data_IF_390481979070
#
_entry.id   IF_390481979070
#
_cell.length_a   1.000
_cell.length_b   1.000
_cell.length_c   1.000
_cell.angle_alpha   90.00
_cell.angle_beta   90.00
_cell.angle_gamma   90.00
#
_symmetry.space_group_name_H-M   'P 1'
#
loop_
_entity.id
_entity.type
_entity.pdbx_description
1 polymer ?
#
# COMPACT_ATOMS: atom_id res chain seq x y z
N UNK A 1 16.57 -7.96 14.55
CA UNK A 1 16.17 -7.41 15.87
C UNK A 1 14.91 -8.31 16.26
N UNK A 2 14.84 -9.24 17.64
CA UNK A 2 13.51 -9.99 18.01
C UNK A 2 12.62 -9.04 18.65
N UNK A 3 11.78 -9.14 18.03
CA UNK A 3 10.80 -7.84 19.33
C UNK A 3 9.61 -9.08 19.15
N UNK A 4 9.35 -10.05 19.83
CA UNK A 4 7.83 -10.55 19.62
C UNK A 4 6.50 -9.95 20.07
N UNK A 5 6.75 -8.57 20.42
CA UNK A 5 5.44 -8.36 21.43
C UNK A 5 5.27 -7.09 19.94
N UNK A 6 6.16 -6.65 19.22
CA UNK A 6 5.66 -5.52 18.27
C UNK A 6 4.44 -6.39 17.72
N UNK A 7 3.40 -5.16 17.44
CA UNK A 7 1.94 -5.09 17.38
C UNK A 7 1.93 -4.19 15.85
N UNK A 8 2.46 -3.15 16.19
CA UNK A 8 2.28 -1.98 15.14
C UNK A 8 3.88 -1.73 14.99
N UNK A 9 4.30 -1.36 13.48
CA UNK A 9 5.15 -0.53 13.27
C UNK A 9 4.57 0.48 12.23
N UNK A 10 5.34 1.65 12.64
CA UNK A 10 5.15 2.99 11.66
C UNK A 10 7.12 3.14 11.29
N UNK A 11 6.84 3.67 10.11
CA UNK A 11 8.09 4.53 9.51
C UNK A 11 7.78 5.31 8.33
N UNK A 12 8.50 6.35 8.87
CA UNK A 12 8.57 7.64 8.28
C UNK A 12 9.57 8.29 8.25
N UNK A 13 9.85 8.36 6.78
CA UNK A 13 11.27 8.50 5.83
C UNK A 13 11.44 10.74 5.77
N UNK A 14 10.21 10.72 6.25
CA UNK A 14 10.18 12.69 6.50
C UNK A 14 11.32 13.59 6.58
N UNK A 15 11.82 14.37 5.31
CA UNK A 15 12.78 15.31 6.05
C UNK A 15 12.28 16.40 6.59
N UNK A 16 13.37 17.10 7.19
CA UNK A 16 13.24 18.37 7.95
C UNK A 16 12.09 19.46 6.63
N UNK A 17 12.82 19.42 5.47
CA UNK A 17 12.28 20.25 4.83
C UNK A 17 10.78 19.78 3.62
N UNK A 18 10.27 18.47 4.49
CA UNK A 18 8.79 17.96 3.66
C UNK A 18 7.75 18.73 4.35
N UNK A 19 7.51 20.09 4.31
CA UNK A 19 6.38 20.47 4.69
C UNK A 19 5.32 20.24 4.17
N UNK A 20 3.87 20.29 4.71
CA UNK A 20 2.75 19.47 4.25
C UNK A 20 1.88 20.33 2.95
N UNK A 21 3.14 21.07 2.61
CA UNK A 21 2.42 21.96 1.20
C UNK A 21 3.67 21.67 -0.30
N UNK A 22 3.35 20.76 -1.55
CA UNK A 22 3.42 20.55 -2.48
C UNK A 22 5.36 20.02 -2.61
N UNK A 23 5.47 18.89 -2.68
CA UNK A 23 6.84 18.53 -3.30
C UNK A 23 7.61 19.37 -4.43
N UNK A 24 8.15 20.48 -3.82
CA UNK A 24 9.15 21.17 -4.61
C UNK A 24 10.46 19.85 -5.07
N UNK A 25 10.17 18.79 -6.15
CA UNK A 25 11.22 17.91 -7.10
C UNK A 25 12.99 17.90 -5.96
N UNK A 26 12.97 17.41 -5.08
CA UNK A 26 14.29 16.92 -4.74
C UNK A 26 15.22 16.44 -5.84
N UNK A 27 16.41 17.08 -5.93
CA UNK A 27 17.12 16.96 -6.86
C UNK A 27 17.13 15.33 -7.30
N UNK A 28 17.39 14.85 -8.20
CA UNK A 28 17.69 13.70 -8.94
C UNK A 28 18.73 13.06 -8.19
N UNK A 29 19.53 13.32 -7.69
CA UNK A 29 21.38 12.58 -7.00
C UNK A 29 20.45 12.34 -5.56
N UNK A 30 20.07 13.29 -4.87
CA UNK A 30 19.52 13.35 -3.14
C UNK A 30 18.46 12.01 -3.69
N UNK A 31 17.51 11.95 -4.40
CA UNK A 31 16.50 10.70 -4.58
C UNK A 31 17.44 9.57 -4.79
N UNK A 32 18.65 9.43 -5.48
CA UNK A 32 19.00 8.36 -5.86
C UNK A 32 19.85 7.62 -4.63
N UNK A 33 20.65 8.49 -3.67
CA UNK A 33 21.22 8.20 -2.44
C UNK A 33 19.93 7.64 -1.46
N UNK A 34 18.94 8.73 -1.64
CA UNK A 34 17.67 7.95 -0.35
C UNK A 34 17.22 6.97 -1.03
N UNK A 35 17.03 6.56 -2.23
CA UNK A 35 16.28 5.60 -2.63
C UNK A 35 16.86 4.10 -2.67
N UNK A 36 18.49 4.08 -2.99
CA UNK A 36 19.55 2.92 -2.12
C UNK A 36 19.14 2.78 -1.04
N UNK A 37 19.61 3.52 -0.48
CA UNK A 37 19.62 3.50 1.06
C UNK A 37 18.12 2.93 1.79
N UNK A 38 16.64 3.43 1.17
CA UNK A 38 15.82 3.18 2.06
C UNK A 38 15.27 1.52 2.01
N UNK A 39 15.88 1.34 0.51
CA UNK A 39 15.49 -0.42 -0.09
C UNK A 39 16.16 -1.38 1.05
N UNK A 40 17.28 -1.18 1.22
CA UNK A 40 18.32 -1.71 2.20
C UNK A 40 18.18 -1.72 3.68
N UNK A 41 17.40 -0.58 4.27
CA UNK A 41 16.96 -0.43 5.53
C UNK A 41 15.24 -1.50 5.37
N UNK A 42 14.55 -1.09 4.43
CA UNK A 42 13.21 -2.02 4.18
C UNK A 42 13.63 -3.45 4.47
N UNK A 43 14.85 -3.75 3.70
CA UNK A 43 14.84 -5.07 3.65
C UNK A 43 15.12 -5.61 5.00
N UNK A 44 16.25 -4.89 5.44
CA UNK A 44 16.74 -5.01 6.59
C UNK A 44 16.08 -5.17 8.16
N UNK A 45 15.30 -4.84 7.85
CA UNK A 45 14.00 -4.59 8.91
C UNK A 45 13.44 -5.91 9.70
N UNK A 46 13.09 -6.83 8.39
CA UNK A 46 12.00 -8.36 8.51
C UNK A 46 11.69 -8.58 10.05
N UNK A 47 10.61 -7.63 9.84
CA UNK A 47 9.75 -7.80 11.11
C UNK A 47 9.06 -8.87 11.74
N UNK A 48 9.16 -9.02 12.66
CA UNK A 48 8.33 -10.14 13.00
C UNK A 48 6.55 -10.42 12.54
N UNK A 49 6.09 -11.79 11.79
CA UNK A 49 4.92 -11.60 11.35
C UNK A 49 3.79 -11.63 11.80
N UNK A 50 3.92 -10.98 13.26
CA UNK A 50 3.05 -10.67 14.50
C UNK A 50 2.05 -8.81 14.02
N UNK A 51 2.43 -8.25 13.32
CA UNK A 51 2.43 -6.91 13.03
C UNK A 51 0.75 -7.12 12.78
N UNK A 52 0.47 -5.97 13.76
CA UNK A 52 -1.02 -5.97 13.42
C UNK A 52 -1.22 -4.83 12.26
N UNK A 53 -0.71 -3.77 12.23
CA UNK A 53 -0.33 -2.58 11.91
C UNK A 53 0.71 -1.95 11.30
N UNK A 54 0.74 -1.62 10.03
CA UNK A 54 2.15 -1.00 9.26
C UNK A 54 1.34 -0.08 8.58
N UNK A 55 2.59 1.15 8.80
CA UNK A 55 2.50 2.19 7.79
C UNK A 55 3.63 3.15 7.57
N UNK A 56 3.98 3.42 6.61
CA UNK A 56 4.58 3.53 5.70
C UNK A 56 4.06 5.47 5.08
N UNK A 57 5.41 6.06 5.87
CA UNK A 57 4.91 7.56 5.18
C UNK A 57 6.30 8.20 4.39
N UNK A 58 6.26 8.82 3.65
CA UNK A 58 7.34 9.44 2.71
C UNK A 58 8.55 8.55 2.33
N UNK A 59 8.16 7.38 1.92
CA UNK A 59 9.42 6.06 1.62
C UNK A 59 9.46 6.48 0.09
N UNK A 60 11.31 6.94 -0.02
CA UNK A 60 11.30 7.62 -1.15
C UNK A 60 11.62 6.21 -2.51
N UNK A 61 11.62 4.83 -1.92
CA UNK A 61 11.87 3.56 -3.35
C UNK A 61 10.37 3.87 -4.08
N UNK A 62 10.68 3.04 -4.96
CA UNK A 62 10.04 2.76 -6.22
C UNK A 62 9.38 1.20 -5.16
N UNK A 63 10.16 0.72 -4.96
CA UNK A 63 10.05 -0.79 -4.60
C UNK A 63 9.81 -1.43 -3.33
N UNK A 64 8.95 -2.33 -2.84
CA UNK A 64 8.59 -3.23 -1.69
C UNK A 64 9.97 -4.28 -0.79
N UNK A 65 10.40 -4.48 -0.16
CA UNK A 65 11.49 -5.18 -0.08
C UNK A 65 10.60 -6.83 0.16
N UNK A 66 11.74 -7.89 -0.34
CA UNK A 66 11.28 -9.35 -0.66
C UNK A 66 9.92 -10.08 0.68
N UNK A 67 10.47 -9.47 1.87
CA UNK A 67 8.92 -9.74 2.98
C UNK A 67 7.83 -9.07 2.50
N UNK A 68 7.64 -7.94 2.55
CA UNK A 68 6.42 -7.44 1.80
C UNK A 68 5.76 -7.37 0.53
N UNK A 69 6.97 -7.90 -0.64
CA UNK A 69 6.30 -8.21 -1.77
C UNK A 69 6.13 -9.60 -2.04
N UNK A 70 5.94 -10.62 -0.58
CA UNK A 70 4.95 -11.65 -0.40
C UNK A 70 5.44 -13.19 -1.27
N UNK A 71 6.43 -13.23 -1.73
CA UNK A 71 7.23 -14.16 -2.91
C UNK A 71 7.69 -15.53 -1.97
N UNK A 72 6.95 -15.85 -0.93
CA UNK A 72 7.31 -16.74 0.17
C UNK A 72 5.83 -17.40 0.86
N UNK A 73 5.72 -18.58 0.76
CA UNK A 73 4.48 -18.64 1.52
C UNK A 73 4.62 -18.93 2.97
N UNK A 74 6.13 -18.73 3.63
CA UNK A 74 6.27 -18.74 5.21
C UNK A 74 6.35 -17.32 5.47
N UNK A 75 6.29 -16.12 4.34
CA UNK A 75 6.05 -14.81 4.76
C UNK A 75 5.15 -14.15 4.93
N UNK A 76 3.96 -15.13 5.08
CA UNK A 76 2.62 -14.46 5.78
C UNK A 76 2.76 -13.66 6.64
N UNK A 77 2.16 -12.54 6.34
CA UNK A 77 1.63 -11.78 7.88
C UNK A 77 0.36 -12.05 8.21
N UNK A 78 0.16 -13.16 8.66
CA UNK A 78 -0.65 -13.63 9.53
C UNK A 78 -1.67 -12.72 9.98
N UNK A 79 -1.18 -11.79 11.03
CA UNK A 79 -1.62 -10.65 11.97
C UNK A 79 -1.90 -9.41 10.94
N UNK A 80 -1.83 -8.97 9.71
CA UNK A 80 -1.59 -7.98 9.38
C UNK A 80 -2.96 -7.17 9.24
N UNK A 81 -3.25 -6.68 10.10
CA UNK A 81 -5.23 -6.09 9.71
C UNK A 81 -5.51 -4.52 9.25
N UNK A 82 -4.00 -4.30 9.50
CA UNK A 82 -4.08 -2.93 9.12
C UNK A 82 -2.75 -2.02 7.73
N UNK A 83 -3.09 -2.06 7.05
CA UNK A 83 -1.77 -1.23 6.04
C UNK A 83 -2.00 0.25 5.41
N UNK A 84 -1.16 1.37 5.82
CA UNK A 84 -1.40 2.51 5.60
C UNK A 84 -0.13 2.99 4.98
N UNK A 85 -0.39 3.47 3.39
CA UNK A 85 0.47 4.19 2.53
C UNK A 85 0.52 5.22 2.12
N UNK A 86 0.80 6.00 2.75
CA UNK A 86 0.79 7.57 2.87
C UNK A 86 2.38 8.52 2.10
N UNK A 87 1.90 8.93 1.12
CA UNK A 87 3.54 10.14 0.24
C UNK A 87 3.91 9.08 0.16
N UNK A 88 4.26 8.54 -1.00
CA UNK A 88 5.25 7.72 -1.49
C UNK A 88 4.99 8.24 -3.00
N UNK A 89 6.36 9.03 -2.81
CA UNK A 89 6.68 10.21 -4.26
C UNK A 89 6.96 9.07 -5.79
N UNK A 90 7.76 8.04 -5.16
CA UNK A 90 8.04 7.41 -6.28
C UNK A 90 7.28 5.61 -6.44
N UNK A 91 6.47 6.07 -5.43
CA UNK A 91 5.05 4.47 -6.44
C UNK A 91 4.83 5.13 -7.54
N UNK A 92 4.79 4.38 -8.71
CA UNK A 92 4.29 3.68 -9.54
C UNK A 92 3.63 2.51 -9.72
N UNK A 93 3.89 2.12 -9.58
CA UNK A 93 3.12 0.62 -9.44
C UNK A 93 2.60 0.11 -8.21
N UNK A 94 1.70 -0.76 -7.81
CA UNK A 94 1.83 -1.52 -6.18
C UNK A 94 2.07 -2.95 -7.06
N UNK A 95 3.05 -3.35 -6.70
CA UNK A 95 3.61 -4.92 -7.14
C UNK A 95 3.77 -5.75 -6.12
N UNK A 96 1.72 -6.88 -6.32
CA UNK A 96 2.17 -7.74 -5.25
C UNK A 96 1.83 -8.88 -6.07
N UNK A 97 2.73 -9.66 -5.76
CA UNK A 97 3.05 -10.85 -7.09
C UNK A 97 2.85 -12.49 -5.84
N UNK A 98 1.47 -12.12 -5.55
CA UNK A 98 0.77 -13.77 -4.62
C UNK A 98 0.41 -14.25 -5.80
N UNK A 99 1.12 -15.23 -5.07
CA UNK A 99 0.62 -16.22 -5.98
C UNK A 99 -1.78 -16.99 -5.97
N UNK A 100 -2.01 -17.36 -6.48
CA UNK A 100 -3.32 -17.68 -6.22
C UNK A 100 -3.48 -18.11 -4.50
N UNK A 101 -2.92 -18.84 -3.90
CA UNK A 101 -3.14 -19.28 -2.11
C UNK A 101 -2.40 -17.98 -1.28
N UNK A 102 -1.53 -17.02 -1.96
CA UNK A 102 -1.00 -16.66 -1.27
C UNK A 102 -1.81 -15.13 -0.55
N UNK A 103 -2.30 -14.85 0.45
CA UNK A 103 -2.74 -13.49 0.66
C UNK A 103 -2.52 -13.30 1.68
N UNK A 104 -2.93 -11.60 2.13
CA UNK A 104 -3.23 -11.40 3.51
C UNK A 104 -4.53 -11.39 4.31
N UNK A 105 -4.82 -12.82 4.87
CA UNK A 105 -6.30 -13.51 5.35
C UNK A 105 -6.24 -12.25 6.52
N UNK A 106 -5.69 -11.84 7.27
CA UNK A 106 -6.33 -10.38 8.23
C UNK A 106 -6.75 -9.47 7.98
N UNK A 107 -5.97 -8.71 6.69
CA UNK A 107 -6.17 -7.64 6.44
C UNK A 107 -7.54 -6.83 6.39
N UNK A 108 -7.83 -5.91 7.01
CA UNK A 108 -9.44 -5.67 7.30
C UNK A 108 -8.98 -3.87 6.71
N UNK A 109 -8.15 -3.40 7.19
CA UNK A 109 -8.13 -1.76 6.49
C UNK A 109 -6.94 -1.65 5.16
N UNK A 110 -7.16 -1.18 4.42
CA UNK A 110 -6.12 -0.92 3.27
C UNK A 110 -6.09 1.00 3.01
N UNK A 111 -4.95 1.44 3.10
CA UNK A 111 -5.11 2.87 2.42
C UNK A 111 -3.96 3.45 1.91
N UNK A 112 -4.42 4.01 0.41
CA UNK A 112 -3.13 4.81 -0.33
C UNK A 112 -3.54 6.42 -0.17
N UNK A 113 -2.65 6.91 0.53
CA UNK A 113 -2.94 8.53 0.32
C UNK A 113 -1.49 9.16 0.04
N UNK A 114 -1.76 10.38 -1.01
CA UNK A 114 -0.96 11.08 -1.58
C UNK A 114 0.03 10.04 -1.96
N UNK A 115 -0.21 9.23 -2.82
CA UNK A 115 0.54 8.49 -4.08
C UNK A 115 0.79 8.54 -5.19
N UNK A 116 1.20 10.18 -5.40
CA UNK A 116 0.84 11.24 -6.56
C UNK A 116 1.38 10.48 -8.09
N UNK A 117 2.28 9.58 -8.00
CA UNK A 117 2.85 8.57 -8.99
C UNK A 117 1.99 7.37 -9.49
N UNK A 118 1.15 7.03 -8.43
CA UNK A 118 0.94 5.62 -8.26
C UNK A 118 -0.71 5.96 -9.48
N UNK A 119 -0.47 4.77 -10.67
CA UNK A 119 -0.66 4.56 -11.90
C UNK A 119 -2.21 3.70 -12.04
N UNK A 120 -1.89 2.55 -11.02
CA UNK A 120 -2.80 1.48 -11.06
C UNK A 120 -2.53 0.55 -10.00
N UNK A 121 -3.48 -0.13 -9.48
CA UNK A 121 -3.66 -1.47 -8.11
C UNK A 121 -3.26 -2.43 -8.76
N UNK A 122 -2.42 -3.38 -8.51
CA UNK A 122 -2.45 -4.95 -8.69
C UNK A 122 -3.98 -5.75 -8.84
N UNK A 123 -4.03 -6.57 -9.68
CA UNK A 123 -5.74 -7.20 -9.51
C UNK A 123 -5.42 -8.49 -8.23
N UNK A 124 -4.23 -9.01 -7.78
CA UNK A 124 -4.26 -9.34 -6.45
C UNK A 124 -4.88 -8.97 -5.22
N UNK A 125 -5.06 -7.30 -5.39
CA UNK A 125 -5.78 -6.78 -4.15
C UNK A 125 -7.20 -7.20 -4.38
N UNK A 126 -7.78 -7.73 -5.26
CA UNK A 126 -9.24 -8.28 -5.52
C UNK A 126 -9.29 -9.72 -4.57
N UNK A 127 -8.20 -10.62 -4.46
CA UNK A 127 -8.05 -11.69 -3.42
C UNK A 127 -7.95 -11.49 -1.71
N UNK A 128 -8.01 -10.27 -1.32
CA UNK A 128 -8.11 -9.64 0.16
C UNK A 128 -9.15 -9.90 0.60
N UNK A 129 -9.96 -11.24 0.93
CA UNK A 129 -11.10 -11.38 1.40
C UNK A 129 -11.70 -11.16 3.26
N UNK A 130 -10.87 -10.74 3.54
CA UNK A 130 -11.01 -9.61 4.62
C UNK A 130 -11.45 -8.17 4.65
N UNK A 131 -11.13 -7.53 3.73
CA UNK A 131 -10.65 -6.09 3.65
C UNK A 131 -11.97 -5.71 3.64
N UNK A 132 -12.41 -5.29 4.60
CA UNK A 132 -13.94 -4.13 5.08
C UNK A 132 -13.33 -2.47 4.56
N UNK A 133 -12.30 -1.79 4.85
CA UNK A 133 -12.46 -0.33 4.40
C UNK A 133 -10.91 -0.54 3.22
N UNK A 134 -11.22 0.00 2.26
CA UNK A 134 -10.40 0.33 1.18
C UNK A 134 -10.27 2.04 0.73
N UNK A 135 -9.65 2.60 1.04
CA UNK A 135 -9.20 4.52 1.20
C UNK A 135 -8.37 4.76 -0.06
N UNK A 136 -8.91 5.60 -0.92
CA UNK A 136 -7.63 6.06 -1.65
C UNK A 136 -7.56 7.19 -2.12
N UNK A 137 -6.88 8.22 -1.27
CA UNK A 137 -6.81 10.03 -1.22
C UNK A 137 -5.82 10.58 -2.06
N UNK A 138 -5.95 11.60 -2.67
CA UNK A 138 -4.84 12.60 -3.28
C UNK A 138 -3.76 11.59 -4.35
N UNK A 139 -4.48 10.39 -5.02
CA UNK A 139 -3.40 9.58 -5.67
C UNK A 139 -4.25 10.03 -7.42
N UNK A 140 -2.91 11.25 -7.75
CA UNK A 140 -3.86 12.18 -8.77
C UNK A 140 -3.42 11.22 -10.43
N UNK A 141 -2.58 10.35 -10.22
CA UNK A 141 -2.22 9.58 -11.67
C UNK A 141 -2.76 8.31 -11.37
N UNK A 142 -3.71 7.73 -10.44
CA UNK A 142 -4.56 6.81 -10.08
C UNK A 142 -5.56 7.15 -11.51
N UNK A 143 -5.37 5.83 -12.57
CA UNK A 143 -5.76 6.19 -13.97
C UNK A 143 -7.23 4.92 -13.64
N UNK A 144 -7.10 3.68 -13.44
CA UNK A 144 -8.09 2.64 -12.91
C UNK A 144 -7.87 1.61 -11.58
N UNK A 145 -8.89 1.35 -11.35
CA UNK A 145 -8.84 0.08 -10.29
C UNK A 145 -8.93 -1.48 -11.00
N UNK A 146 -8.78 -2.48 -10.07
CA UNK A 146 -9.50 -3.68 -10.92
C UNK A 146 -10.62 -3.54 -11.01
N UNK A 147 -11.10 -4.38 -12.30
CA UNK A 147 -12.77 -4.56 -12.67
C UNK A 147 -13.29 -5.74 -11.80
N UNK A 148 -12.32 -6.46 -11.02
CA UNK A 148 -12.29 -7.69 -10.05
C UNK A 148 -12.74 -7.33 -8.78
N UNK A 149 -12.93 -5.93 -8.56
CA UNK A 149 -13.41 -5.44 -6.94
C UNK A 149 -14.31 -5.87 -6.14
N UNK A 150 -15.57 -6.48 -7.14
CA UNK A 150 -16.57 -7.05 -6.48
C UNK A 150 -16.11 -8.85 -6.04
N UNK A 151 -14.91 -9.23 -6.08
CA UNK A 151 -14.63 -10.11 -5.52
C UNK A 151 -14.50 -9.70 -3.81
N UNK A 152 -14.19 -8.93 -3.53
CA UNK A 152 -13.65 -8.01 -2.15
C UNK A 152 -15.19 -8.25 -1.30
N UNK A 153 -16.01 -9.63 -1.19
CA UNK A 153 -17.19 -10.15 -0.43
C UNK A 153 -16.98 -9.40 0.73
N UNK A 154 -16.50 -8.89 1.84
CA UNK A 154 -16.15 -8.13 2.59
C UNK A 154 -16.20 -6.74 2.88
N UNK A 155 -15.98 -5.96 1.83
CA UNK A 155 -15.69 -4.41 1.69
C UNK A 155 -17.15 -3.66 2.29
N UNK A 156 -17.09 -3.44 3.58
CA UNK A 156 -17.87 -2.39 3.93
C UNK A 156 -18.01 -1.04 3.94
N UNK A 157 -16.60 -0.75 3.42
CA UNK A 157 -16.30 1.00 3.03
C UNK A 157 -15.70 1.23 2.35
N UNK A 158 -15.97 1.99 0.94
CA UNK A 158 -15.34 2.14 -0.07
C UNK A 158 -14.43 3.98 -0.33
N UNK A 159 -13.92 4.37 -0.09
CA UNK A 159 -13.68 5.88 0.19
C UNK A 159 -12.76 6.02 -0.90
N UNK A 160 -13.00 7.02 -2.12
CA UNK A 160 -11.81 7.16 -2.99
C UNK A 160 -12.16 9.19 -2.82
N UNK A 161 -11.28 9.44 -2.75
CA UNK A 161 -11.32 11.26 -2.41
C UNK A 161 -9.59 11.63 -3.64
N UNK A 162 -10.43 13.07 -4.31
CA UNK A 162 -9.01 13.78 -4.53
C UNK A 162 -7.75 13.14 -5.89
N UNK A 163 -8.77 11.96 -6.37
CA UNK A 163 -8.36 11.30 -7.46
C UNK A 163 -8.59 11.64 -8.83
N UNK A 164 -7.74 12.69 -9.27
CA UNK A 164 -8.32 13.29 -10.47
C UNK A 164 -8.01 12.82 -12.01
N UNK A 165 -7.35 11.73 -12.43
CA UNK A 165 -7.23 10.75 -13.43
C UNK A 165 -7.75 9.63 -13.33
N UNK A 166 -8.59 9.93 -12.62
CA UNK A 166 -9.64 8.26 -12.49
C UNK A 166 -10.78 8.24 -13.43
N UNK A 167 -10.67 7.73 -14.20
CA UNK A 167 -11.74 7.97 -15.63
C UNK A 167 -13.20 6.75 -15.37
N UNK A 168 -12.59 5.44 -14.68
CA UNK A 168 -13.49 4.52 -14.36
C UNK A 168 -13.71 3.42 -12.65
N UNK A 169 -14.76 3.51 -12.10
CA UNK A 169 -15.03 2.96 -11.31
C UNK A 169 -15.35 1.80 -11.22
N UNK A 170 -14.53 0.46 -10.75
CA UNK A 170 -15.55 -0.80 -10.98
C UNK A 170 -16.90 -1.28 -11.07
N UNK A 171 -17.34 -2.15 -11.80
CA UNK A 171 -19.19 -2.21 -11.66
C UNK A 171 -19.08 -3.59 -10.24
N UNK A 172 -19.70 -2.30 -9.06
CA UNK A 172 -19.39 -3.44 -7.78
C UNK A 172 -20.64 -4.03 -7.71
N UNK A 173 -21.60 -4.09 -8.73
CA UNK A 173 -22.10 -5.30 -8.55
C UNK A 173 -23.67 -4.48 -7.88
N UNK A 174 -23.84 -3.60 -7.75
CA UNK A 174 -25.13 -2.14 -6.80
C UNK A 174 -25.92 -3.05 -7.71
N UNK A 175 -26.70 -4.30 -7.34
CA UNK A 175 -27.72 -4.74 -7.93
C UNK A 175 -28.70 -3.83 -6.80
N UNK A 176 -29.24 -3.11 -6.17
CA UNK A 176 -30.18 -3.16 -4.79
C UNK A 176 -31.44 -4.28 -4.87
N UNK A 177 -30.86 -4.71 -3.77
CA UNK A 177 -31.85 -5.67 -3.14
C UNK A 177 -33.37 -4.87 -3.55
N UNK A 178 -34.79 -5.39 -4.46
CA UNK A 178 -35.79 -4.50 -4.38
C UNK A 178 -36.33 -5.76 -3.49
#
# INVERSE_FOLDING_TARGET
MNKPNLSRLWLDWRSKNDSDGDVKSCSKEFIQKKKSCSKEVLQGLQPHYNIKRLEISFYPGSEFPTWMQMTDPLSSFPSLAELILNRLPNLEEWSLKWKEDDSLPALQFLQFSSCSRLKSLPVEICNLRSLKSLYIFSCDKLASLPHELSRLTSLESLEIKYCHSLRYLPVMGMQGQR
#
